data_IF_307068257518
#
_entry.id   IF_307068257518
#
_cell.length_a   1.000
_cell.length_b   1.000
_cell.length_c   1.000
_cell.angle_alpha   90.00
_cell.angle_beta   90.00
_cell.angle_gamma   90.00
#
_symmetry.space_group_name_H-M   'P 1'
#
loop_
_entity.id
_entity.type
_entity.pdbx_description
1 polymer ?
#
# COMPACT_ATOMS: atom_id res chain seq x y z
N UNK A 1 11.70 21.22 4.06
CA UNK A 1 11.81 19.57 3.85
C UNK A 1 11.35 18.62 3.98
N UNK A 2 11.30 18.46 5.73
CA UNK A 2 10.81 17.47 6.62
C UNK A 2 8.88 17.37 6.43
N UNK A 3 8.33 18.52 6.14
CA UNK A 3 6.80 18.34 5.96
C UNK A 3 6.22 18.12 4.74
N UNK A 4 7.31 18.16 3.80
CA UNK A 4 6.47 17.35 2.43
C UNK A 4 7.00 15.99 2.01
N UNK A 5 7.93 15.49 3.17
CA UNK A 5 8.28 14.20 3.77
C UNK A 5 7.55 13.66 4.15
N UNK A 6 6.80 14.34 5.14
CA UNK A 6 5.79 13.62 5.74
C UNK A 6 4.52 13.69 5.06
N UNK A 7 4.46 14.18 4.48
CA UNK A 7 2.74 14.61 3.41
C UNK A 7 3.12 13.73 2.57
N UNK A 8 4.18 12.99 2.00
CA UNK A 8 4.63 12.10 0.42
C UNK A 8 4.27 10.86 1.20
N UNK A 9 4.64 10.64 2.52
CA UNK A 9 4.33 9.04 3.49
C UNK A 9 3.08 9.25 3.95
N UNK A 10 2.33 10.14 4.06
CA UNK A 10 0.80 10.03 4.34
C UNK A 10 -0.09 9.44 3.40
N UNK A 11 0.59 10.41 2.04
CA UNK A 11 -0.22 9.71 1.04
C UNK A 11 -0.06 8.25 0.32
N UNK A 12 1.39 7.84 0.82
CA UNK A 12 1.79 6.90 0.35
C UNK A 12 1.30 5.61 0.93
N UNK A 13 1.22 5.84 2.29
CA UNK A 13 0.24 4.82 3.02
C UNK A 13 -0.91 4.61 2.91
N UNK A 14 -2.07 6.01 2.42
CA UNK A 14 -3.26 6.12 1.87
C UNK A 14 -3.31 5.37 0.74
N UNK A 15 -2.75 5.44 -0.47
CA UNK A 15 -2.64 4.79 -1.38
C UNK A 15 -2.38 3.37 -1.38
N UNK A 16 -2.00 2.65 -0.81
CA UNK A 16 -1.38 1.57 -0.68
C UNK A 16 -2.38 0.89 0.08
N UNK A 17 -3.07 1.08 1.10
CA UNK A 17 -4.23 1.20 1.69
C UNK A 17 -5.52 1.09 1.19
N UNK A 18 -5.91 2.06 0.41
CA UNK A 18 -6.57 2.02 -0.95
C UNK A 18 -6.48 0.45 -1.77
N UNK A 19 -4.76 0.33 -2.15
CA UNK A 19 -4.84 -0.66 -3.16
C UNK A 19 -5.02 -1.43 -2.61
N UNK A 20 -4.60 -1.91 -1.05
CA UNK A 20 -4.79 -3.51 -0.35
C UNK A 20 -6.32 -3.67 -0.26
N UNK A 21 -7.80 -2.91 -0.23
CA UNK A 21 -9.18 -2.80 -0.05
C UNK A 21 -9.58 -2.94 -1.33
N UNK A 22 -8.98 -2.45 -2.56
CA UNK A 22 -9.27 -3.03 -3.53
C UNK A 22 -8.77 -4.05 -4.27
N UNK A 23 -7.78 -4.70 -3.83
CA UNK A 23 -7.33 -6.10 -4.47
C UNK A 23 -7.56 -7.14 -3.41
N UNK A 24 -8.66 -6.37 -2.53
CA UNK A 24 -9.33 -7.49 -1.61
C UNK A 24 -10.96 -8.20 -2.59
N UNK A 25 -11.19 -6.84 -3.06
CA UNK A 25 -12.48 -6.51 -3.81
C UNK A 25 -12.62 -7.21 -4.68
N UNK A 26 -11.75 -6.83 -5.73
CA UNK A 26 -11.01 -7.46 -7.05
C UNK A 26 -9.72 -7.00 -6.83
N UNK A 27 -8.83 -8.54 -7.25
CA UNK A 27 -7.34 -8.20 -7.54
C UNK A 27 -7.09 -7.59 -8.66
N UNK A 28 -7.92 -7.68 -9.82
CA UNK A 28 -7.46 -7.31 -11.15
C UNK A 28 -6.97 -5.96 -11.43
N UNK A 29 -7.95 -5.23 -9.86
CA UNK A 29 -8.02 -3.66 -10.39
C UNK A 29 -6.62 -3.27 -9.86
N UNK A 30 -5.68 -4.04 -8.98
CA UNK A 30 -4.25 -3.90 -8.59
C UNK A 30 -3.79 -4.26 -9.05
N UNK A 31 -3.15 -5.83 -9.06
CA UNK A 31 -2.55 -6.19 -9.73
C UNK A 31 -2.95 -6.39 -11.29
N UNK A 32 -3.38 -5.80 -11.89
CA UNK A 32 -3.44 -5.94 -13.51
C UNK A 32 -2.70 -6.90 -13.85
N UNK A 33 -1.28 -6.41 -14.06
CA UNK A 33 -0.24 -7.41 -14.51
C UNK A 33 0.64 -8.92 -13.87
N UNK A 34 -0.29 -8.55 -13.02
CA UNK A 34 0.32 -9.53 -11.56
C UNK A 34 -0.77 -11.10 -11.51
N UNK A 35 -0.55 -12.51 -11.54
CA UNK A 35 -1.51 -13.34 -12.11
C UNK A 35 -2.26 -13.13 -11.15
N UNK A 36 -3.78 -13.17 -11.67
CA UNK A 36 -4.87 -12.57 -11.38
C UNK A 36 -5.78 -12.63 -10.27
N UNK A 37 -5.31 -13.93 -9.68
CA UNK A 37 -6.31 -14.55 -8.61
C UNK A 37 -6.02 -14.89 -7.59
N UNK A 38 -4.61 -14.36 -6.94
CA UNK A 38 -4.06 -14.61 -5.75
C UNK A 38 -4.37 -13.89 -4.64
N UNK A 39 -5.50 -13.37 -4.18
CA UNK A 39 -6.01 -12.81 -3.14
C UNK A 39 -4.77 -12.47 -1.90
N UNK A 40 -4.32 -13.42 -1.43
CA UNK A 40 -2.66 -13.70 -0.54
C UNK A 40 -1.93 -12.52 -1.13
N UNK A 41 -1.80 -12.88 -2.67
CA UNK A 41 -0.13 -12.15 -2.85
C UNK A 41 -0.30 -10.93 -2.74
N UNK A 42 -1.86 -10.45 -3.51
CA UNK A 42 -2.53 -8.55 -2.91
C UNK A 42 -2.09 -8.52 -1.19
N UNK A 43 -2.75 -9.06 -0.62
CA UNK A 43 -2.65 -8.67 0.93
C UNK A 43 -0.90 -8.68 1.16
N UNK A 44 -0.17 -9.90 1.03
CA UNK A 44 1.50 -9.93 0.74
C UNK A 44 1.90 -8.84 0.28
N UNK A 45 2.25 -8.62 -0.68
CA UNK A 45 2.65 -6.81 -1.49
C UNK A 45 2.22 -6.00 -0.95
N UNK A 46 0.94 -5.54 -1.08
CA UNK A 46 0.44 -4.42 -0.51
C UNK A 46 0.14 -4.11 0.77
N UNK A 47 0.24 -5.21 1.86
CA UNK A 47 -0.09 -4.96 3.17
C UNK A 47 1.38 -5.31 3.58
N UNK A 48 2.52 -5.69 3.19
CA UNK A 48 4.08 -5.53 3.08
C UNK A 48 4.35 -3.86 2.85
N UNK A 49 3.99 -3.45 1.59
CA UNK A 49 4.85 -1.91 1.43
C UNK A 49 4.00 -1.09 2.33
N UNK A 50 2.46 -1.43 2.63
CA UNK A 50 1.60 -0.45 3.69
C UNK A 50 2.32 -0.72 4.97
N UNK A 51 2.45 -1.67 5.80
CA UNK A 51 2.99 -1.52 6.51
C UNK A 51 4.66 -0.96 6.74
N UNK A 52 5.48 -1.16 6.10
CA UNK A 52 6.52 -0.68 5.40
C UNK A 52 6.76 0.83 5.75
N UNK A 53 5.89 1.58 4.75
CA UNK A 53 5.38 2.99 4.68
C UNK A 53 4.53 3.51 6.02
N UNK A 54 4.02 2.56 6.50
CA UNK A 54 3.36 3.09 8.03
C UNK A 54 4.59 3.32 9.04
N UNK A 55 5.25 2.14 9.42
CA UNK A 55 6.53 1.90 9.99
C UNK A 55 7.81 3.01 9.68
N UNK A 56 7.84 3.29 8.88
CA UNK A 56 8.95 4.50 8.45
C UNK A 56 8.20 6.00 8.39
N UNK A 57 6.22 6.12 8.40
CA UNK A 57 6.06 7.42 9.26
C UNK A 57 6.06 7.47 10.28
N UNK A 58 5.42 6.21 11.01
CA UNK A 58 5.48 6.50 12.75
C UNK A 58 7.66 6.96 13.21
N UNK A 59 8.25 6.67 12.30
CA UNK A 59 9.60 6.83 12.66
C UNK A 59 10.08 7.89 12.89
N UNK A 60 9.08 8.94 11.37
CA UNK A 60 9.53 9.96 10.85
C UNK A 60 8.78 11.36 11.24
N UNK A 61 7.53 11.21 12.01
CA UNK A 61 6.55 11.98 12.50
C UNK A 61 6.98 12.21 14.00
#
# INVERSE_FOLDING_TARGET
>A
MYSALILFLKIGVLLSLGSLVMGLIRPVFVLWFFDRFNRLKVIRIYGTIFLFLFVLLLLVQ
#
